data_IF_868248513101
#
_entry.id   IF_868248513101
#
_cell.length_a   1.000
_cell.length_b   1.000
_cell.length_c   1.000
_cell.angle_alpha   90.00
_cell.angle_beta   90.00
_cell.angle_gamma   90.00
#
_symmetry.space_group_name_H-M   'P 1'
#
loop_
_entity.id
_entity.type
_entity.pdbx_description
1 polymer ?
#
# COMPACT_ATOMS: atom_id res chain seq x y z
N UNK A 1 16.37 22.70 28.35
CA UNK A 1 17.21 22.01 27.16
C UNK A 1 16.46 20.49 27.41
N UNK A 2 15.75 19.91 26.66
CA UNK A 2 15.44 18.22 27.25
C UNK A 2 15.98 17.48 25.72
N UNK A 3 16.80 16.92 26.16
CA UNK A 3 17.77 15.20 25.40
C UNK A 3 16.42 14.55 25.14
N UNK A 4 16.04 14.54 24.19
CA UNK A 4 15.18 13.58 23.78
C UNK A 4 15.38 12.22 23.89
N UNK A 5 14.78 11.12 24.74
CA UNK A 5 14.73 10.24 24.90
C UNK A 5 15.49 9.36 23.66
N UNK A 6 16.70 8.79 23.42
CA UNK A 6 16.84 8.22 22.74
C UNK A 6 16.24 6.74 22.34
N UNK A 7 15.33 6.14 21.45
CA UNK A 7 15.01 4.97 21.50
C UNK A 7 15.54 3.89 20.61
N UNK A 8 16.93 3.50 21.81
CA UNK A 8 17.99 2.50 21.17
C UNK A 8 16.85 1.41 20.58
N UNK A 9 16.16 1.03 21.04
CA UNK A 9 15.23 -0.07 21.26
C UNK A 9 15.06 -1.17 19.94
N UNK A 10 15.26 -0.47 19.00
CA UNK A 10 15.05 -1.03 17.53
C UNK A 10 15.87 -0.79 16.27
N UNK A 11 17.60 -0.93 16.48
CA UNK A 11 18.18 -0.54 15.36
C UNK A 11 17.57 -1.03 13.83
N UNK A 12 16.79 -2.45 13.93
CA UNK A 12 16.53 -2.92 12.77
C UNK A 12 15.43 -1.73 12.03
N UNK A 13 14.43 -1.13 12.13
CA UNK A 13 13.11 -0.47 12.78
C UNK A 13 13.73 0.97 12.46
N UNK A 14 14.97 1.65 12.50
CA UNK A 14 15.38 2.79 12.88
C UNK A 14 15.99 2.15 10.86
N UNK A 15 17.01 1.36 10.46
CA UNK A 15 17.05 1.43 9.55
C UNK A 15 16.35 1.16 8.47
N UNK A 16 14.91 0.41 8.56
CA UNK A 16 14.01 0.72 7.85
C UNK A 16 13.29 1.93 7.28
N UNK A 17 13.14 2.50 8.60
CA UNK A 17 12.37 4.10 8.61
C UNK A 17 13.59 4.48 7.63
N UNK A 18 14.69 4.70 8.05
CA UNK A 18 15.24 6.02 7.53
C UNK A 18 15.98 5.63 5.99
N UNK A 19 16.06 4.17 5.61
CA UNK A 19 15.69 3.37 4.88
C UNK A 19 14.87 3.79 3.45
N UNK A 20 13.87 4.05 4.06
CA UNK A 20 12.85 4.15 2.96
C UNK A 20 12.41 5.93 2.78
N UNK A 21 12.81 6.81 3.50
CA UNK A 21 13.20 7.73 3.71
C UNK A 21 14.50 8.11 2.45
N UNK A 22 15.66 7.78 2.48
CA UNK A 22 16.28 7.55 1.59
C UNK A 22 15.98 6.98 0.42
N UNK A 23 15.48 5.86 -0.26
CA UNK A 23 15.14 5.32 -1.33
C UNK A 23 13.97 6.75 -2.01
N UNK A 24 12.96 7.27 -0.75
CA UNK A 24 12.62 8.60 -1.96
C UNK A 24 13.03 9.59 -2.22
N UNK A 25 14.28 9.87 -1.32
CA UNK A 25 14.92 11.23 -2.23
C UNK A 25 15.85 10.88 -2.62
N UNK A 26 16.67 9.79 -3.07
CA UNK A 26 17.82 9.36 -3.87
C UNK A 26 17.59 8.09 -4.91
N UNK A 27 16.56 7.45 -5.01
CA UNK A 27 15.95 6.26 -5.87
C UNK A 27 17.25 5.28 -5.22
N UNK A 28 17.04 3.85 -5.74
CA UNK A 28 18.02 2.93 -5.63
C UNK A 28 19.40 3.01 -6.03
N UNK A 29 19.69 3.71 -6.99
CA UNK A 29 20.86 4.24 -7.63
C UNK A 29 22.13 4.83 -6.21
N UNK A 30 21.44 5.98 -5.64
CA UNK A 30 21.73 6.55 -4.44
C UNK A 30 21.81 5.81 -2.96
N UNK A 31 20.90 4.18 -2.95
CA UNK A 31 20.85 4.08 -1.85
C UNK A 31 22.03 2.76 -1.70
N UNK A 32 22.26 3.03 -0.25
CA UNK A 32 23.53 2.12 0.38
C UNK A 32 23.04 2.27 2.11
N UNK A 33 23.48 0.75 2.19
CA UNK A 33 23.35 0.76 4.00
C UNK A 33 24.65 1.60 4.46
N UNK A 34 25.43 2.00 3.96
CA UNK A 34 26.47 2.77 4.75
C UNK A 34 25.35 4.12 4.95
N UNK A 35 25.02 4.53 3.87
CA UNK A 35 24.33 5.95 4.26
C UNK A 35 22.81 5.65 4.98
N UNK A 36 22.40 4.45 4.97
CA UNK A 36 21.37 4.52 6.06
C UNK A 36 21.70 4.46 7.41
N UNK A 37 22.87 3.89 7.78
CA UNK A 37 23.98 3.82 8.83
C UNK A 37 24.12 5.11 9.78
N UNK A 38 24.64 5.81 8.50
CA UNK A 38 24.78 7.30 8.58
C UNK A 38 23.98 8.46 9.60
N UNK A 39 22.60 8.28 8.44
CA UNK A 39 21.27 8.65 9.30
C UNK A 39 21.27 8.33 10.22
N UNK A 40 21.24 6.95 11.09
CA UNK A 40 21.03 6.20 12.16
C UNK A 40 21.64 6.56 12.88
N UNK A 41 22.81 7.57 12.65
CA UNK A 41 23.96 7.71 14.05
C UNK A 41 24.80 6.64 14.12
N UNK A 42 24.81 5.70 13.55
CA UNK A 42 25.74 4.44 13.92
C UNK A 42 26.54 3.87 12.96
N UNK A 43 27.54 3.26 13.51
CA UNK A 43 28.73 2.70 12.67
C UNK A 43 28.07 2.12 11.17
N UNK A 44 29.21 2.43 10.06
CA UNK A 44 28.79 1.78 9.20
C UNK A 44 28.98 0.03 9.17
N UNK A 45 29.65 -0.40 9.89
CA UNK A 45 29.20 -1.87 10.14
C UNK A 45 27.87 -2.33 11.09
N UNK A 46 27.33 -1.58 11.36
CA UNK A 46 26.45 -1.92 12.43
C UNK A 46 24.77 -2.43 11.41
N UNK A 47 24.53 -2.37 10.41
CA UNK A 47 23.36 -2.33 9.47
C UNK A 47 23.35 -3.48 9.03
N UNK A 48 25.42 -4.47 9.38
CA UNK A 48 25.40 -5.70 8.47
C UNK A 48 24.85 -7.03 9.59
N UNK A 49 24.48 -6.40 10.95
CA UNK A 49 24.03 -7.39 12.24
C UNK A 49 22.56 -7.75 11.81
N UNK A 50 21.72 -6.74 10.97
CA UNK A 50 20.51 -6.99 10.35
C UNK A 50 20.17 -7.04 9.11
N UNK A 51 20.82 -6.74 8.21
CA UNK A 51 20.75 -6.92 7.06
C UNK A 51 22.17 -7.42 6.18
N UNK A 52 22.27 -8.52 5.60
CA UNK A 52 23.52 -8.88 4.85
C UNK A 52 23.85 -8.01 4.03
N UNK A 53 22.87 -7.22 2.89
CA UNK A 53 22.91 -6.32 1.65
C UNK A 53 21.77 -5.72 1.22
N UNK A 54 22.10 -4.97 0.78
CA UNK A 54 20.98 -3.35 0.35
C UNK A 54 20.13 -4.11 0.07
N UNK A 55 19.41 -5.22 -0.71
CA UNK A 55 18.61 -5.79 -0.78
C UNK A 55 17.46 -6.71 -0.05
N UNK A 56 18.49 -7.07 0.99
CA UNK A 56 17.50 -7.99 2.06
C UNK A 56 16.92 -6.34 3.12
N UNK A 57 17.43 -5.08 2.97
CA UNK A 57 16.94 -4.01 3.60
C UNK A 57 15.41 -3.40 2.84
N UNK A 58 15.82 -3.73 1.08
CA UNK A 58 14.99 -2.88 0.15
C UNK A 58 13.93 -4.02 0.74
N UNK A 59 13.69 -5.18 0.61
CA UNK A 59 12.55 -5.92 0.71
C UNK A 59 11.88 -6.03 2.27
N UNK A 60 12.93 -5.31 3.55
CA UNK A 60 12.32 -5.44 4.57
C UNK A 60 11.20 -3.79 4.85
N UNK A 61 12.12 -3.09 4.23
CA UNK A 61 11.21 -2.21 3.69
C UNK A 61 10.27 -2.60 3.11
N UNK A 62 9.90 -3.12 2.15
CA UNK A 62 8.80 -3.26 1.04
C UNK A 62 7.84 -4.17 1.97
N UNK A 63 8.24 -5.13 3.03
CA UNK A 63 7.33 -6.26 3.61
C UNK A 63 7.04 -5.43 4.69
N UNK A 64 7.77 -3.93 5.65
CA UNK A 64 6.64 -3.05 6.57
C UNK A 64 5.63 -2.44 5.56
N UNK A 65 5.91 -1.53 4.69
CA UNK A 65 4.85 -0.65 3.95
C UNK A 65 4.11 -1.74 3.57
N UNK A 66 4.48 -2.75 2.73
CA UNK A 66 2.57 -3.49 2.60
C UNK A 66 2.30 -3.75 3.74
N UNK A 67 3.20 -3.95 5.02
CA UNK A 67 1.68 -4.53 6.42
C UNK A 67 1.54 -3.40 6.90
N UNK A 68 1.68 -2.14 6.68
CA UNK A 68 1.13 -1.45 6.55
C UNK A 68 -0.34 -0.85 6.10
N UNK A 69 -0.09 -0.86 4.78
CA UNK A 69 -1.21 -0.78 4.18
C UNK A 69 -2.04 -2.11 3.67
N UNK A 70 -1.79 -3.19 3.99
CA UNK A 70 -2.90 -4.06 4.55
C UNK A 70 -3.49 -3.75 5.85
N UNK A 71 -2.87 -3.72 6.87
CA UNK A 71 -3.36 -2.91 8.32
C UNK A 71 -4.48 -2.14 8.07
N UNK A 72 -3.97 -0.93 7.26
CA UNK A 72 -5.15 -0.56 6.90
C UNK A 72 -6.14 0.00 6.28
N UNK A 73 -6.10 -1.40 5.40
CA UNK A 73 -7.05 -1.58 4.28
C UNK A 73 -8.50 -2.66 5.80
N UNK A 74 -7.37 -3.74 5.84
CA UNK A 74 -7.65 -4.85 7.07
C UNK A 74 -8.72 -4.31 8.28
N UNK A 75 -8.38 -3.26 8.52
CA UNK A 75 -9.32 -3.12 9.50
C UNK A 75 -10.62 -2.21 9.53
N UNK A 76 -10.48 -1.92 8.24
CA UNK A 76 -11.52 -1.21 7.38
C UNK A 76 -12.43 -2.18 7.26
N UNK A 77 -12.03 -3.14 6.50
CA UNK A 77 -13.02 -4.17 6.26
C UNK A 77 -13.29 -4.61 7.35
N UNK A 78 -13.05 -4.96 8.12
CA UNK A 78 -13.67 -5.85 9.60
C UNK A 78 -14.59 -4.95 9.73
N UNK A 79 -14.36 -3.33 10.09
CA UNK A 79 -15.85 -2.14 10.59
C UNK A 79 -16.89 -2.73 9.80
N UNK A 80 -16.83 -2.95 8.43
CA UNK A 80 -17.78 -2.85 7.47
C UNK A 80 -18.43 -4.33 7.00
N UNK A 81 -17.63 -5.44 7.80
CA UNK A 81 -18.25 -6.87 7.06
C UNK A 81 -19.72 -7.53 6.79
N UNK A 82 -20.68 -6.29 7.52
CA UNK A 82 -21.46 -6.72 7.36
C UNK A 82 -22.44 -5.69 6.30
N UNK A 83 -21.59 -4.99 5.65
CA UNK A 83 -22.14 -4.77 4.92
C UNK A 83 -21.31 -4.25 3.20
N UNK A 84 -21.67 -5.62 2.80
CA UNK A 84 -20.28 -5.94 1.75
C UNK A 84 -20.24 -4.52 0.51
N UNK A 85 -21.12 -4.25 -0.09
CA UNK A 85 -21.39 -3.25 -1.02
C UNK A 85 -20.91 -1.59 0.05
N UNK A 86 -20.88 -1.47 0.84
CA UNK A 86 -20.55 -0.20 1.92
C UNK A 86 -18.41 -0.73 2.60
N UNK A 87 -18.36 -1.98 2.50
CA UNK A 87 -16.98 -2.32 2.98
C UNK A 87 -16.21 -2.26 1.63
N UNK A 88 -16.32 -2.08 0.09
CA UNK A 88 -15.97 -2.05 -0.89
C UNK A 88 -15.57 -0.39 -0.72
N UNK A 89 -16.66 0.26 -1.22
CA UNK A 89 -16.32 1.41 -0.78
C UNK A 89 -15.35 2.16 0.10
N UNK A 90 -15.74 1.83 1.63
CA UNK A 90 -14.87 2.09 2.12
C UNK A 90 -13.34 2.13 2.26
N UNK A 91 -13.18 0.73 1.97
CA UNK A 91 -11.87 0.21 1.62
C UNK A 91 -11.31 0.70 0.67
N UNK A 92 -11.77 1.41 -0.44
CA UNK A 92 -11.58 2.31 -1.29
C UNK A 92 -11.36 3.42 -1.15
N UNK A 93 -11.98 4.30 0.04
CA UNK A 93 -11.60 5.35 0.17
C UNK A 93 -10.35 5.63 1.07
N UNK A 94 -10.37 4.47 2.03
CA UNK A 94 -8.97 4.37 3.02
C UNK A 94 -7.82 3.82 2.14
N UNK A 95 -7.70 3.20 0.91
CA UNK A 95 -6.88 2.83 0.01
C UNK A 95 -6.50 4.50 -0.34
N UNK A 96 -7.43 5.16 -0.72
CA UNK A 96 -6.87 6.80 -1.29
C UNK A 96 -6.36 7.24 -0.16
N UNK A 97 -6.95 7.42 0.99
CA UNK A 97 -6.60 8.50 2.33
C UNK A 97 -5.05 7.62 2.45
N UNK A 98 -5.01 6.45 2.80
CA UNK A 98 -3.53 6.47 2.85
C UNK A 98 -2.49 6.38 2.08
N UNK A 99 -2.57 6.27 0.85
CA UNK A 99 -1.94 6.98 -0.10
C UNK A 99 -1.42 8.68 -0.36
N UNK A 100 -2.54 9.33 0.20
CA UNK A 100 -2.60 10.76 -0.35
C UNK A 100 -1.83 11.09 1.52
N UNK A 101 -1.50 10.15 2.55
CA UNK A 101 -0.73 10.61 3.73
C UNK A 101 0.11 9.97 3.85
N UNK A 102 0.46 9.21 2.88
CA UNK A 102 1.69 8.52 3.42
C UNK A 102 2.22 8.29 1.83
N UNK A 103 2.46 9.87 1.07
CA UNK A 103 3.02 9.80 -0.53
C UNK A 103 4.48 9.16 -0.48
N UNK A 104 5.38 9.12 0.23
CA UNK A 104 6.83 8.59 0.48
C UNK A 104 6.49 7.15 0.33
N UNK A 105 5.36 6.24 0.42
CA UNK A 105 4.93 4.83 0.51
C UNK A 105 4.34 4.42 -1.16
N UNK A 106 3.96 5.63 -1.32
CA UNK A 106 3.09 5.66 -2.97
C UNK A 106 4.27 5.55 -3.90
N UNK A 107 5.17 6.30 -3.82
CA UNK A 107 6.10 6.38 -4.58
C UNK A 107 7.20 5.29 -4.33
N UNK A 108 7.33 4.59 -2.87
CA UNK A 108 7.88 3.21 -3.25
C UNK A 108 7.39 1.96 -3.61
N UNK A 109 6.00 1.70 -3.33
CA UNK A 109 5.26 0.89 -3.67
C UNK A 109 5.18 0.76 -5.31
N UNK A 110 4.88 1.61 -5.89
CA UNK A 110 4.20 2.08 -7.25
C UNK A 110 4.93 2.19 -8.30
N UNK A 111 6.51 3.00 -8.24
CA UNK A 111 7.27 3.43 -8.80
C UNK A 111 8.96 2.86 -8.90
N UNK A 112 8.25 1.69 -8.17
CA UNK A 112 10.02 0.53 -7.99
C UNK A 112 9.13 -0.53 -8.93
N UNK A 113 9.83 -1.80 -9.36
CA UNK A 113 9.51 -3.32 -9.17
C UNK A 113 8.78 -3.82 -8.24
N UNK A 114 7.36 -4.34 -8.70
CA UNK A 114 6.89 -5.15 -6.95
C UNK A 114 7.72 -6.41 -7.68
N UNK A 115 7.71 -6.59 -6.62
CA UNK A 115 8.59 -8.41 -6.26
C UNK A 115 6.91 -9.85 -6.13
N UNK A 116 6.01 -9.12 -5.88
CA UNK A 116 5.07 -9.95 -5.64
C UNK A 116 3.63 -9.34 -6.89
N UNK A 117 3.95 -9.78 -8.39
CA UNK A 117 2.89 -9.92 -9.39
C UNK A 117 1.77 -10.35 -8.76
N UNK A 118 0.57 -9.92 -9.06
CA UNK A 118 -0.98 -10.23 -9.29
C UNK A 118 -0.70 -11.51 -10.52
N UNK A 119 -1.46 -12.41 -10.99
CA UNK A 119 -0.84 -13.81 -11.55
C UNK A 119 -1.92 -14.00 -11.91
N UNK A 120 -2.90 -14.07 -13.34
CA UNK A 120 -4.02 -14.01 -14.08
C UNK A 120 -3.68 -15.00 -15.16
N UNK A 121 -4.91 -16.41 -14.95
CA UNK A 121 -4.62 -17.66 -15.80
C UNK A 121 -6.48 -17.94 -16.00
N UNK A 122 -7.15 -18.04 -17.10
CA UNK A 122 -8.23 -18.62 -16.97
C UNK A 122 -9.17 -18.46 -16.20
N UNK A 123 -9.59 -17.12 -16.22
CA UNK A 123 -10.41 -15.88 -15.60
C UNK A 123 -10.05 -16.41 -13.84
N UNK A 124 -8.86 -17.04 -13.59
CA UNK A 124 -8.99 -16.99 -11.86
C UNK A 124 -7.32 -16.10 -11.55
N UNK A 125 -7.85 -15.56 -10.51
CA UNK A 125 -6.31 -15.05 -9.71
C UNK A 125 -5.75 -16.23 -9.03
N UNK A 126 -4.87 -17.17 -9.46
CA UNK A 126 -3.77 -17.83 -9.28
C UNK A 126 -2.72 -17.74 -8.34
N UNK A 127 -2.14 -16.74 -8.35
CA UNK A 127 -1.03 -16.25 -7.39
C UNK A 127 -1.31 -15.17 -6.60
N UNK A 128 -1.49 -14.70 -5.78
CA UNK A 128 -1.76 -13.77 -5.36
C UNK A 128 -1.30 -13.98 -3.78
N UNK A 129 -0.10 -12.60 -3.06
CA UNK A 129 0.02 -12.64 -2.13
C UNK A 129 -1.26 -12.49 -0.67
N UNK A 130 -1.30 -13.69 0.18
CA UNK A 130 -2.14 -13.82 1.55
C UNK A 130 -2.03 -12.54 2.04
N UNK A 131 -2.53 -12.17 3.01
CA UNK A 131 -2.61 -10.80 3.50
C UNK A 131 -1.90 -9.74 2.94
N UNK A 132 -2.52 -9.69 1.74
CA UNK A 132 -2.10 -8.43 1.00
C UNK A 132 -3.17 -7.43 0.95
N UNK A 133 -2.91 -6.06 0.58
CA UNK A 133 -3.95 -5.26 0.34
C UNK A 133 -5.18 -5.43 -0.69
N UNK A 134 -4.35 -6.45 -1.72
CA UNK A 134 -4.92 -6.48 -2.80
C UNK A 134 -6.50 -8.29 -2.51
N UNK A 135 -5.76 -8.77 -1.46
CA UNK A 135 -6.53 -9.97 -1.12
C UNK A 135 -7.59 -9.48 -0.58
N UNK A 136 -7.48 -8.39 0.46
CA UNK A 136 -8.42 -7.62 1.00
C UNK A 136 -9.68 -7.61 0.39
N UNK A 137 -9.45 -6.69 -0.47
CA UNK A 137 -10.26 -6.16 -1.77
C UNK A 137 -10.91 -7.13 -2.65
N UNK A 138 -9.88 -8.61 -3.11
CA UNK A 138 -10.75 -9.50 -3.91
C UNK A 138 -11.91 -10.02 -2.67
N UNK A 139 -11.26 -10.50 -1.34
CA UNK A 139 -12.35 -11.17 -0.35
C UNK A 139 -13.45 -10.30 -0.36
N UNK A 140 -13.53 -9.04 -0.51
CA UNK A 140 -14.79 -8.03 -0.06
C UNK A 140 -15.84 -7.74 -1.61
N UNK A 141 -14.87 -7.98 -2.63
CA UNK A 141 -15.27 -7.11 -3.94
C UNK A 141 -16.14 -8.85 -4.08
N UNK A 142 -15.80 -10.00 -3.98
CA UNK A 142 -16.59 -11.13 -4.20
C UNK A 142 -17.71 -11.57 -3.31
N UNK A 143 -17.73 -11.20 -2.35
CA UNK A 143 -18.77 -11.21 -1.60
C UNK A 143 -19.68 -10.18 -1.81
N UNK A 144 -19.80 -9.07 -2.29
CA UNK A 144 -20.49 -8.23 -2.88
C UNK A 144 -21.32 -8.71 -3.98
N UNK A 145 -20.44 -9.24 -4.74
CA UNK A 145 -20.64 -9.77 -6.13
C UNK A 145 -21.81 -11.00 -6.34
N UNK A 146 -21.53 -11.62 -4.96
CA UNK A 146 -22.48 -13.01 -4.55
C UNK A 146 -23.83 -12.37 -4.30
N UNK A 147 -23.84 -11.51 -3.41
CA UNK A 147 -25.00 -11.09 -3.11
C UNK A 147 -25.93 -10.26 -4.25
N UNK A 148 -25.23 -9.87 -4.99
CA UNK A 148 -26.05 -9.02 -6.44
C UNK A 148 -26.11 -10.14 -7.43
N UNK A 149 -25.68 -11.65 -7.28
CA UNK A 149 -25.53 -12.44 -8.46
C UNK A 149 -25.15 -12.15 -9.48
N UNK A 150 -24.12 -11.31 -9.27
CA UNK A 150 -22.98 -11.24 -10.89
C UNK A 150 -22.31 -12.38 -11.22
N UNK A 151 -22.46 -12.73 -12.68
CA UNK A 151 -21.77 -13.30 -13.52
C UNK A 151 -20.28 -13.67 -13.45
N UNK A 152 -19.98 -14.99 -12.65
CA UNK A 152 -18.76 -15.23 -12.09
C UNK A 152 -17.67 -14.90 -13.06
N UNK A 153 -17.63 -15.12 -14.22
CA UNK A 153 -16.99 -14.56 -15.46
C UNK A 153 -16.37 -12.84 -16.14
N UNK A 154 -17.57 -12.23 -14.84
CA UNK A 154 -17.28 -10.74 -14.89
C UNK A 154 -16.18 -10.57 -13.56
N UNK A 155 -15.96 -11.31 -12.80
CA UNK A 155 -15.55 -11.16 -11.68
C UNK A 155 -13.78 -10.44 -11.53
N UNK A 156 -13.05 -10.96 -12.23
CA UNK A 156 -11.97 -10.54 -12.83
C UNK A 156 -11.41 -9.05 -13.08
N UNK A 157 -12.57 -8.59 -14.48
CA UNK A 157 -12.74 -7.58 -14.80
C UNK A 157 -13.10 -6.83 -13.89
N UNK A 158 -14.03 -6.99 -13.42
CA UNK A 158 -14.79 -5.61 -12.02
C UNK A 158 -13.91 -5.53 -10.72
N UNK A 159 -13.33 -6.67 -10.69
CA UNK A 159 -12.23 -6.33 -9.45
C UNK A 159 -10.97 -5.61 -9.88
N UNK A 160 -10.59 -5.84 -11.30
CA UNK A 160 -9.32 -4.90 -11.72
C UNK A 160 -9.92 -3.55 -11.86
N UNK A 161 -11.02 -3.42 -12.68
CA UNK A 161 -11.17 -2.31 -13.07
C UNK A 161 -11.40 -1.53 -11.99
N UNK A 162 -11.99 -1.79 -10.42
CA UNK A 162 -12.15 -1.47 -9.60
C UNK A 162 -10.71 -1.03 -8.84
N UNK A 163 -9.72 -1.73 -8.85
CA UNK A 163 -8.89 -1.62 -8.01
C UNK A 163 -8.11 -0.50 -9.13
N UNK A 164 -7.92 -0.50 -10.09
CA UNK A 164 -7.11 0.10 -11.58
C UNK A 164 -7.91 1.43 -10.87
N UNK A 165 -9.16 1.96 -10.78
CA UNK A 165 -10.22 3.11 -10.50
C UNK A 165 -9.21 3.63 -9.42
N UNK A 166 -9.43 3.02 -8.20
CA UNK A 166 -8.93 3.53 -7.01
C UNK A 166 -7.21 3.78 -6.32
N UNK A 167 -6.93 3.07 -7.35
CA UNK A 167 -5.17 3.10 -7.82
C UNK A 167 -4.64 4.53 -8.67
N UNK A 168 -5.37 4.78 -9.26
CA UNK A 168 -5.45 6.07 -10.58
C UNK A 168 -6.10 6.97 -9.50
N UNK A 169 -6.55 6.80 -8.75
CA UNK A 169 -7.53 8.06 -7.99
C UNK A 169 -6.17 8.50 -6.94
N UNK A 170 -5.44 7.28 -6.77
CA UNK A 170 -4.62 7.60 -5.24
C UNK A 170 -3.41 8.33 -5.93
N UNK A 171 -2.68 7.65 -6.89
CA UNK A 171 -1.83 8.49 -7.90
C UNK A 171 -2.14 10.40 -8.00
N UNK A 172 -3.49 10.40 -8.68
CA UNK A 172 -3.36 11.54 -9.65
C UNK A 172 -4.06 12.43 -8.06
N UNK A 173 -4.28 12.23 -6.87
CA UNK A 173 -4.67 13.24 -5.96
C UNK A 173 -3.59 13.65 -5.10
N UNK A 174 -2.68 12.44 -4.48
CA UNK A 174 -1.74 12.29 -4.21
C UNK A 174 -0.48 13.54 -4.72
N UNK A 175 -0.39 13.26 -5.92
CA UNK A 175 0.84 14.28 -6.65
C UNK A 175 0.07 15.29 -7.25
N UNK A 176 -1.06 15.74 -6.58
CA UNK A 176 -1.61 17.08 -6.93
C UNK A 176 -2.02 17.43 -8.83
N UNK A 177 -1.86 16.42 -9.62
CA UNK A 177 -2.07 16.01 -10.84
C UNK A 177 -3.92 16.73 -10.83
N UNK A 178 -4.84 16.14 -9.50
CA UNK A 178 -5.82 16.87 -9.37
C UNK A 178 -6.05 17.31 -8.18
N UNK A 179 -6.14 18.97 -8.11
CA UNK A 179 -6.40 19.68 -7.20
C UNK A 179 -8.62 20.01 -7.02
N UNK A 180 -8.35 18.56 -6.36
CA UNK A 180 -10.12 18.98 -5.85
C UNK A 180 -10.36 20.03 -4.85
N UNK A 181 -10.81 21.08 -5.11
CA UNK A 181 -11.42 21.98 -3.95
C UNK A 181 -12.40 21.60 -3.16
N UNK A 182 -12.24 20.36 -2.42
CA UNK A 182 -13.40 19.97 -1.49
C UNK A 182 -12.71 18.58 -0.91
N UNK A 183 -13.31 18.09 -0.27
CA UNK A 183 -13.01 16.65 0.41
C UNK A 183 -13.13 15.57 -1.19
N UNK A 184 -11.98 15.28 -0.79
CA UNK A 184 -11.09 14.20 -2.06
C UNK A 184 -12.03 13.05 -2.04
N UNK A 185 -12.19 11.91 -0.35
CA UNK A 185 -12.76 11.09 -0.32
C UNK A 185 -14.55 11.16 -0.54
N UNK A 186 -15.02 12.72 -0.36
CA UNK A 186 -16.30 12.61 -0.74
C UNK A 186 -16.12 11.74 -2.36
N UNK A 187 -15.14 12.94 -3.27
CA UNK A 187 -15.06 12.88 -4.08
C UNK A 187 -14.96 11.00 -4.46
N UNK A 188 -13.92 10.52 -3.91
CA UNK A 188 -13.39 9.10 -4.16
C UNK A 188 -14.55 8.07 -4.29
N UNK A 189 -15.53 8.60 -3.01
CA UNK A 189 -16.75 7.58 -2.81
C UNK A 189 -17.91 8.13 -3.71
N UNK A 190 -18.50 9.32 -4.38
CA UNK A 190 -19.00 9.21 -5.49
C UNK A 190 -18.45 8.30 -6.65
N UNK A 191 -17.09 8.73 -7.31
CA UNK A 191 -16.31 7.43 -8.18
C UNK A 191 -16.90 6.35 -8.26
N UNK A 192 -16.39 5.66 -6.86
CA UNK A 192 -16.73 4.52 -6.46
C UNK A 192 -17.79 3.64 -6.62
N UNK A 193 -19.09 4.79 -6.20
CA UNK A 193 -20.25 4.32 -6.30
C UNK A 193 -21.18 4.17 -7.83
N UNK A 194 -20.55 5.25 -8.82
CA UNK A 194 -20.84 5.03 -9.94
C UNK A 194 -20.29 3.94 -11.01
N UNK A 195 -19.10 3.76 -10.18
CA UNK A 195 -18.43 2.01 -11.23
C UNK A 195 -19.23 1.18 -10.60
N UNK A 196 -19.70 0.97 -9.08
CA UNK A 196 -20.60 -0.14 -8.84
C UNK A 196 -22.10 -0.24 -9.60
N UNK A 197 -22.23 0.82 -10.34
CA UNK A 197 -23.67 0.67 -11.22
C UNK A 197 -23.78 -0.41 -12.28
N UNK A 198 -24.15 -1.62 -11.76
CA UNK A 198 -24.28 -2.44 -13.03
C UNK A 198 -25.43 -1.58 -13.88
#
# INVERSE_FOLDING_TARGET
MDKKSYHHGDLKQQLIENGLLLLNQKGLEGFSLRKVASMCGVSHTAPYKHFRDKDELVNAINEEVSKKFYSALSEVASLYKNAPKLQIIEIGKAYVRFMVENPEYLKFMFLSDNPYSIKIKDNIFYECKENSAFSVFIHSSKKYFEIINLDKDLYIDKILSMWSLVHGMAILISKKSIEYRGNYLKLTERIIRSSLEI
#
